data_IF_794109608678
#
_entry.id   IF_794109608678
#
_cell.length_a   1.000
_cell.length_b   1.000
_cell.length_c   1.000
_cell.angle_alpha   90.00
_cell.angle_beta   90.00
_cell.angle_gamma   90.00
#
_symmetry.space_group_name_H-M   'P 1'
#
loop_
_entity.id
_entity.type
_entity.pdbx_description
1 polymer ?
#
# COMPACT_ATOMS: atom_id res chain seq x y z
N UNK A 1 26.56 -1.03 3.13
CA UNK A 1 27.06 0.00 3.25
C UNK A 1 26.55 0.15 4.49
N UNK A 2 26.73 -0.19 5.85
CA UNK A 2 26.47 0.51 7.07
C UNK A 2 26.74 1.79 7.67
N UNK A 3 26.20 2.92 7.36
CA UNK A 3 26.51 4.42 7.65
C UNK A 3 26.17 4.29 8.97
N UNK A 4 27.19 4.20 10.12
CA UNK A 4 26.81 4.43 11.63
C UNK A 4 27.20 5.84 11.51
N UNK A 5 26.14 7.23 11.91
CA UNK A 5 26.58 8.18 12.09
C UNK A 5 26.23 8.67 14.01
N UNK A 6 26.13 7.74 14.30
CA UNK A 6 26.08 8.37 15.79
C UNK A 6 26.66 7.03 16.94
N UNK A 7 26.93 7.11 17.97
CA UNK A 7 27.16 6.20 19.03
C UNK A 7 26.56 4.94 19.43
N UNK A 8 25.28 4.84 18.68
CA UNK A 8 24.21 3.72 18.84
C UNK A 8 23.80 3.43 17.50
N UNK A 9 23.40 1.92 18.06
CA UNK A 9 22.50 1.24 16.90
C UNK A 9 21.87 1.14 16.87
N UNK A 10 20.71 1.82 16.36
CA UNK A 10 19.28 1.66 16.05
C UNK A 10 18.75 0.06 15.08
N UNK A 11 18.06 -0.63 16.08
CA UNK A 11 17.42 -1.53 15.73
C UNK A 11 16.63 -1.53 14.31
N UNK A 12 16.14 -0.11 13.99
CA UNK A 12 15.29 0.00 13.17
C UNK A 12 15.35 1.49 12.98
N UNK A 13 15.26 2.57 11.89
CA UNK A 13 15.26 3.97 11.86
C UNK A 13 14.26 4.33 10.92
N UNK A 14 13.05 4.63 11.60
CA UNK A 14 12.11 5.02 11.13
C UNK A 14 11.16 4.40 10.19
N UNK A 15 10.08 4.74 9.03
CA UNK A 15 9.59 3.69 8.12
C UNK A 15 10.04 3.56 7.06
N UNK A 16 10.17 2.73 6.52
CA UNK A 16 10.63 2.41 4.93
C UNK A 16 9.77 3.15 4.12
N UNK A 17 9.76 4.34 3.26
CA UNK A 17 8.57 4.40 2.58
C UNK A 17 8.63 3.54 1.00
N UNK A 18 9.73 3.35 0.77
CA UNK A 18 9.56 2.33 -0.99
C UNK A 18 11.02 2.09 -1.02
N UNK A 19 11.19 0.88 -2.07
CA UNK A 19 12.53 -0.03 -2.26
C UNK A 19 12.58 0.90 -3.72
N UNK A 20 14.24 0.67 -3.97
CA UNK A 20 14.20 1.18 -5.85
C UNK A 20 14.34 -0.08 -6.67
N UNK A 21 13.37 -0.10 -7.39
CA UNK A 21 13.67 -1.21 -8.54
C UNK A 21 13.90 -0.59 -10.26
N UNK A 22 14.65 -1.06 -11.11
CA UNK A 22 14.94 -0.52 -12.45
C UNK A 22 14.07 0.24 -12.97
N UNK A 23 12.54 -0.06 -12.71
CA UNK A 23 11.16 0.64 -13.78
C UNK A 23 10.58 1.68 -12.18
N UNK A 24 10.97 2.11 -11.67
CA UNK A 24 10.46 2.57 -10.26
C UNK A 24 10.76 2.49 -8.82
N UNK A 25 9.29 2.67 -8.24
CA UNK A 25 9.65 2.28 -6.80
C UNK A 25 8.58 1.66 -6.28
N UNK A 26 8.99 0.09 -5.52
CA UNK A 26 7.64 -0.44 -4.91
C UNK A 26 7.77 -0.11 -3.50
N UNK A 27 6.61 0.70 -3.35
CA UNK A 27 6.18 1.13 -1.90
C UNK A 27 6.28 0.05 -0.96
N UNK A 28 6.90 0.23 0.60
CA UNK A 28 6.72 -0.23 1.38
C UNK A 28 4.80 -0.69 2.12
N UNK A 29 4.36 -1.72 2.68
CA UNK A 29 3.28 -1.57 3.49
C UNK A 29 2.91 -0.62 4.31
N UNK A 30 4.08 -0.48 5.19
CA UNK A 30 4.05 0.42 6.06
C UNK A 30 4.09 1.98 5.99
N UNK A 31 4.13 2.26 4.80
CA UNK A 31 4.49 3.33 4.47
C UNK A 31 2.95 3.92 3.64
N UNK A 32 2.32 2.89 3.38
CA UNK A 32 1.06 3.03 2.99
C UNK A 32 -0.19 3.16 4.22
N UNK A 33 0.05 2.63 4.77
CA UNK A 33 -0.87 2.57 6.23
C UNK A 33 -0.80 4.00 7.13
N UNK A 34 0.61 4.27 6.94
CA UNK A 34 1.10 5.42 7.90
C UNK A 34 1.07 6.59 7.64
N UNK A 35 1.13 6.93 5.83
CA UNK A 35 1.31 7.90 4.72
C UNK A 35 0.18 8.08 3.68
N UNK A 36 -0.60 7.21 3.58
CA UNK A 36 -1.92 7.35 2.76
C UNK A 36 -2.78 8.57 2.46
N UNK A 37 -3.00 9.01 1.69
CA UNK A 37 -3.51 10.19 1.36
C UNK A 37 -5.08 9.49 0.85
N UNK A 38 -6.30 8.64 1.55
CA UNK A 38 -7.07 8.36 1.21
C UNK A 38 -8.35 8.60 1.01
N UNK A 39 -8.49 10.08 0.77
CA UNK A 39 -9.63 10.84 0.08
C UNK A 39 -9.06 11.25 -1.17
N UNK A 40 -7.96 10.72 -1.70
CA UNK A 40 -7.75 11.01 -3.41
C UNK A 40 -7.15 9.97 -4.22
N UNK A 41 -6.77 9.18 -3.22
CA UNK A 41 -6.26 7.54 -4.07
C UNK A 41 -7.09 6.29 -3.39
N UNK A 42 -8.18 6.52 -2.48
CA UNK A 42 -8.97 5.77 -1.82
C UNK A 42 -9.58 4.73 -2.97
N UNK A 43 -9.71 3.56 -2.60
CA UNK A 43 -10.71 2.66 -3.20
C UNK A 43 -11.10 1.86 -1.41
N UNK A 44 -12.69 2.50 -1.28
CA UNK A 44 -13.72 1.74 -0.49
C UNK A 44 -13.98 0.39 -0.83
N UNK A 45 -13.75 -0.75 0.13
CA UNK A 45 -13.75 -2.10 -0.26
C UNK A 45 -15.61 -2.34 0.97
N UNK A 46 -15.80 -3.27 -0.30
CA UNK A 46 -17.18 -3.92 0.79
C UNK A 46 -16.41 -4.89 1.93
N UNK A 47 -17.23 -5.47 2.81
CA UNK A 47 -17.31 -6.42 4.09
C UNK A 47 -16.63 -7.13 3.21
N UNK A 48 -16.76 -7.96 2.16
CA UNK A 48 -16.84 -9.59 1.34
C UNK A 48 -15.44 -9.35 0.73
N UNK A 49 -15.65 -7.86 -0.22
CA UNK A 49 -13.80 -7.72 -0.78
C UNK A 49 -12.75 -7.31 0.22
N UNK A 50 -13.47 -7.02 1.52
CA UNK A 50 -12.16 -6.85 2.76
C UNK A 50 -11.84 -7.97 3.47
N UNK A 51 -12.52 -9.03 3.04
CA UNK A 51 -12.45 -10.02 3.75
C UNK A 51 -11.52 -11.27 2.85
N UNK A 52 -11.97 -10.83 1.77
CA UNK A 52 -10.83 -11.45 0.63
C UNK A 52 -9.57 -11.08 0.40
N UNK A 53 -9.65 -9.42 0.47
CA UNK A 53 -8.25 -8.89 0.72
C UNK A 53 -7.13 -9.37 1.93
N UNK A 54 -8.10 -9.58 3.17
CA UNK A 54 -7.65 -9.83 4.41
C UNK A 54 -7.13 -11.40 3.92
N UNK A 55 -7.17 -12.41 3.28
CA UNK A 55 -7.23 -13.39 2.62
C UNK A 55 -6.04 -13.77 1.73
N UNK A 56 -5.83 -12.72 1.08
CA UNK A 56 -4.47 -12.38 0.20
C UNK A 56 -4.81 -12.80 -1.04
N UNK A 57 -6.26 -12.87 -1.49
CA UNK A 57 -7.15 -12.77 -2.63
C UNK A 57 -7.08 -12.15 -3.45
N UNK A 58 -7.51 -11.82 -4.63
CA UNK A 58 -7.50 -10.64 -5.78
C UNK A 58 -9.06 -10.11 -5.30
N UNK A 59 -8.92 -9.17 -5.78
CA UNK A 59 -10.40 -8.29 -5.56
C UNK A 59 -11.07 -7.61 -6.59
N UNK A 60 -12.37 -7.88 -6.82
CA UNK A 60 -12.97 -7.40 -8.05
C UNK A 60 -13.81 -6.88 -7.66
N UNK A 61 -13.64 -5.36 -7.29
CA UNK A 61 -14.99 -4.13 -7.13
C UNK A 61 -15.94 -3.75 -8.66
N UNK A 62 -17.22 -3.99 -8.05
CA UNK A 62 -17.41 -3.48 -9.39
C UNK A 62 -17.43 -2.30 -9.64
N UNK A 63 -17.01 -1.45 -9.75
CA UNK A 63 -16.56 0.10 -10.06
C UNK A 63 -15.00 -0.32 -9.84
N UNK A 64 -14.60 -0.72 -11.32
CA UNK A 64 -12.73 0.25 -11.46
C UNK A 64 -12.35 0.87 -11.21
N UNK A 65 -11.48 0.80 -10.17
CA UNK A 65 -10.51 2.00 -9.91
C UNK A 65 -10.62 3.10 -10.64
N UNK A 66 -10.42 4.57 -10.26
CA UNK A 66 -10.15 5.44 -11.37
C UNK A 66 -8.10 5.77 -11.79
N UNK A 67 -7.67 4.66 -10.76
CA UNK A 67 -6.22 4.99 -11.32
C UNK A 67 -5.57 3.67 -10.99
N UNK A 68 -4.35 3.31 -11.75
CA UNK A 68 -4.22 1.89 -11.95
C UNK A 68 -2.87 1.64 -10.68
N UNK A 69 -2.53 2.22 -9.92
CA UNK A 69 -2.32 2.49 -8.31
C UNK A 69 -3.16 2.91 -7.11
N UNK A 70 -3.96 2.06 -6.49
CA UNK A 70 -5.53 2.77 -5.58
C UNK A 70 -4.53 2.00 -4.02
N UNK A 71 -5.21 2.93 -3.14
CA UNK A 71 -5.25 2.85 -1.78
C UNK A 71 -6.36 1.92 -1.53
N UNK A 72 -6.21 0.82 -1.14
CA UNK A 72 -7.45 0.11 -0.50
C UNK A 72 -8.01 0.26 0.65
N UNK A 73 -9.08 0.73 0.73
CA UNK A 73 -9.57 1.45 2.44
C UNK A 73 -10.97 0.46 2.58
N UNK A 74 -10.92 0.01 4.11
CA UNK A 74 -12.18 -0.28 4.53
C UNK A 74 -12.82 0.22 5.86
N UNK A 75 -14.06 0.72 6.01
CA UNK A 75 -14.20 1.59 7.17
C UNK A 75 -13.58 2.79 7.29
N UNK A 76 -13.24 3.60 6.36
CA UNK A 76 -11.89 4.74 6.07
C UNK A 76 -10.67 4.32 6.63
N UNK A 77 -10.05 3.48 6.72
CA UNK A 77 -8.81 2.60 7.36
C UNK A 77 -8.44 2.28 6.05
N UNK A 78 -6.93 2.20 5.84
CA UNK A 78 -6.09 2.12 4.86
C UNK A 78 -5.51 0.57 5.35
N UNK A 79 -6.15 -0.35 4.11
CA UNK A 79 -5.41 -1.71 3.93
C UNK A 79 -4.21 -1.95 3.35
N UNK A 80 -3.60 -0.95 2.41
CA UNK A 80 -2.99 -1.29 1.54
C UNK A 80 -2.89 -0.85 0.01
N UNK A 81 -2.17 -0.88 -0.96
CA UNK A 81 -1.79 -0.59 -2.28
C UNK A 81 -1.93 -1.48 -3.18
N UNK A 82 -2.97 -1.51 -3.91
CA UNK A 82 -3.34 -2.15 -4.89
C UNK A 82 -2.94 -1.63 -6.37
N UNK A 83 -2.84 -2.53 -7.34
CA UNK A 83 -2.59 -2.38 -8.28
C UNK A 83 -3.45 -2.72 -9.84
N UNK A 84 -4.39 -2.17 -10.39
CA UNK A 84 -5.20 -2.22 -11.26
C UNK A 84 -4.98 -3.38 -11.93
N UNK A 85 -5.87 -4.58 -12.49
CA UNK A 85 -5.02 -5.43 -13.54
C UNK A 85 -6.11 -5.10 -14.60
N UNK A 86 -5.69 -4.90 -15.85
CA UNK A 86 -6.52 -4.72 -16.78
C UNK A 86 -6.83 -6.85 -16.90
N UNK A 87 -7.70 -6.95 -17.19
CA UNK A 87 -7.83 -8.42 -17.72
C UNK A 87 -8.50 -8.04 -20.17
N UNK A 88 -7.19 -7.87 -19.99
CA UNK A 88 -7.34 -8.18 -21.72
C UNK A 88 -8.24 -9.33 -21.84
#
# INVERSE_FOLDING_TARGET
>A
MNRCWAKFVFSRIGIKLAETHNKGFRWQHEAVIALANTDKLGQELTLEDAQEWYRGRDVYPQQSPAHDDVIVTFQGFPLGLAKRINSD
#
